data_IF_487133962056
#
_entry.id   IF_487133962056
#
_cell.length_a   1.000
_cell.length_b   1.000
_cell.length_c   1.000
_cell.angle_alpha   90.00
_cell.angle_beta   90.00
_cell.angle_gamma   90.00
#
_symmetry.space_group_name_H-M   'P 1'
#
loop_
_entity.id
_entity.type
_entity.pdbx_description
1 polymer ?
#
# COMPACT_ATOMS: atom_id res chain seq x y z
N UNK A 1 2.43 -12.18 -1.04
CA UNK A 1 0.98 -12.06 -1.05
C UNK A 1 0.54 -11.19 -2.26
N UNK A 2 -0.37 -11.68 -2.83
CA UNK A 2 -1.40 -11.21 -4.15
C UNK A 2 -2.47 -10.38 -2.93
N UNK A 3 -2.80 -9.78 -3.51
CA UNK A 3 -3.70 -8.38 -2.80
C UNK A 3 -4.53 -8.35 -3.95
N UNK A 4 -5.69 -8.63 -4.09
CA UNK A 4 -7.07 -7.48 -4.78
C UNK A 4 -8.19 -6.63 -3.83
N UNK A 5 -7.77 -5.51 -4.65
CA UNK A 5 -8.55 -3.94 -3.80
C UNK A 5 -9.51 -4.11 -4.18
N UNK A 6 -10.82 -4.14 -3.95
CA UNK A 6 -12.46 -3.69 -3.66
C UNK A 6 -12.50 -2.49 -3.95
N UNK A 7 -12.91 -2.12 -5.10
CA UNK A 7 -13.82 -0.83 -5.60
C UNK A 7 -14.28 0.16 -4.38
N UNK A 8 -13.98 1.48 -3.72
CA UNK A 8 -14.42 1.68 -2.55
C UNK A 8 -15.48 2.52 -3.00
N UNK A 9 -16.35 2.29 -2.55
CA UNK A 9 -17.82 2.94 -2.95
C UNK A 9 -18.47 1.92 -3.80
N UNK A 10 -18.53 0.57 -3.76
CA UNK A 10 -19.08 0.01 -4.68
C UNK A 10 -20.34 -0.34 -3.79
N UNK A 11 -20.31 -0.59 -2.63
CA UNK A 11 -21.66 -0.44 -1.97
C UNK A 11 -22.81 0.73 -2.31
N UNK A 12 -22.71 2.04 -2.55
CA UNK A 12 -22.91 2.47 -2.26
C UNK A 12 -23.64 2.75 -4.02
N UNK A 13 -22.78 2.69 -4.95
CA UNK A 13 -23.06 2.49 -6.15
C UNK A 13 -23.97 1.41 -6.20
N UNK A 14 -24.34 -0.12 -5.60
CA UNK A 14 -25.13 -0.71 -5.66
C UNK A 14 -26.38 -0.26 -4.96
N UNK A 15 -26.43 0.11 -3.72
CA UNK A 15 -27.52 0.96 -3.27
C UNK A 15 -28.30 2.18 -4.11
N UNK A 16 -27.06 2.71 -5.19
CA UNK A 16 -27.95 3.91 -5.81
C UNK A 16 -28.62 3.49 -7.16
N UNK A 17 -28.14 2.25 -7.35
CA UNK A 17 -28.82 1.36 -8.77
C UNK A 17 -30.00 1.59 -8.83
N UNK A 18 -30.95 2.41 -9.60
CA UNK A 18 -32.28 1.73 -10.29
C UNK A 18 -32.56 0.22 -9.79
N UNK A 19 -33.25 -0.73 -9.15
CA UNK A 19 -33.57 -2.32 -9.19
C UNK A 19 -33.58 -2.86 -10.87
N UNK A 20 -34.90 -1.63 -11.91
CA UNK A 20 -35.00 -1.91 -12.30
C UNK A 20 -34.43 -2.32 -13.87
N UNK A 21 -33.21 -1.50 -13.85
CA UNK A 21 -32.55 -1.14 -14.73
C UNK A 21 -31.64 -2.74 -15.25
N UNK A 22 -31.75 -2.57 -16.21
CA UNK A 22 -31.07 -4.23 -16.90
C UNK A 22 -29.64 -4.48 -16.66
N UNK A 23 -29.44 -5.90 -16.36
CA UNK A 23 -27.72 -5.97 -16.24
C UNK A 23 -26.88 -5.88 -17.48
N UNK A 24 -27.78 -5.93 -18.55
CA UNK A 24 -27.09 -6.31 -20.09
C UNK A 24 -28.12 -5.12 -20.78
N UNK A 25 -26.83 -4.24 -21.76
CA UNK A 25 -27.34 -3.65 -22.77
C UNK A 25 -27.78 -4.38 -24.08
N UNK A 26 -28.76 -4.30 -25.10
CA UNK A 26 -28.83 -5.06 -26.10
C UNK A 26 -27.86 -5.65 -26.91
N UNK A 27 -26.27 -4.80 -27.17
CA UNK A 27 -25.10 -4.76 -26.92
C UNK A 27 -24.32 -6.11 -26.84
N UNK A 28 -25.23 -6.48 -25.52
CA UNK A 28 -24.84 -7.96 -24.96
C UNK A 28 -23.37 -7.31 -23.58
N UNK A 29 -23.09 -5.97 -23.73
CA UNK A 29 -22.29 -5.31 -22.72
C UNK A 29 -23.21 -5.04 -21.70
N UNK A 30 -22.00 -5.44 -20.45
CA UNK A 30 -23.17 -4.28 -19.29
C UNK A 30 -23.47 -3.08 -19.31
N UNK A 31 -25.19 -2.68 -18.92
CA UNK A 31 -25.51 -2.06 -19.11
C UNK A 31 -25.14 -0.73 -18.52
N UNK A 32 -24.67 0.84 -19.07
CA UNK A 32 -23.82 1.49 -18.44
C UNK A 32 -25.40 2.61 -18.69
N UNK A 33 -25.58 3.58 -17.18
CA UNK A 33 -26.62 4.76 -17.50
C UNK A 33 -26.14 5.81 -18.18
N UNK A 34 -27.09 6.44 -18.82
CA UNK A 34 -26.45 7.55 -19.68
C UNK A 34 -26.29 8.95 -19.31
N UNK A 35 -26.33 9.09 -18.00
CA UNK A 35 -26.41 10.32 -16.85
C UNK A 35 -24.49 10.18 -16.36
N UNK A 36 -23.93 11.23 -16.78
CA UNK A 36 -22.57 10.98 -16.36
C UNK A 36 -22.86 11.14 -15.03
N UNK A 37 -24.26 11.78 -13.78
CA UNK A 37 -24.16 11.67 -12.41
C UNK A 37 -25.05 10.56 -12.06
N UNK A 38 -25.34 9.41 -13.11
CA UNK A 38 -25.80 8.10 -12.51
C UNK A 38 -25.05 7.75 -11.80
N UNK A 39 -25.53 6.46 -11.13
CA UNK A 39 -25.30 5.50 -10.62
C UNK A 39 -24.57 4.05 -11.67
N UNK A 40 -23.18 3.80 -11.73
CA UNK A 40 -22.61 2.84 -12.26
C UNK A 40 -23.43 1.49 -12.39
N UNK A 41 -22.95 0.90 -13.57
CA UNK A 41 -23.42 -0.77 -13.06
C UNK A 41 -22.79 -1.55 -12.13
N UNK A 42 -22.80 -1.74 -10.88
CA UNK A 42 -22.00 -2.44 -9.75
C UNK A 42 -21.21 -3.98 -9.95
N UNK A 43 -22.12 -4.61 -11.34
CA UNK A 43 -21.62 -5.78 -11.66
C UNK A 43 -20.45 -5.50 -12.43
N UNK A 44 -20.96 -4.61 -13.46
CA UNK A 44 -19.43 -4.40 -14.34
C UNK A 44 -18.53 -3.88 -13.84
N UNK A 45 -18.89 -2.36 -12.55
CA UNK A 45 -17.54 -2.44 -11.76
C UNK A 45 -16.57 -3.65 -11.30
N UNK A 46 -17.51 -4.59 -10.95
CA UNK A 46 -16.79 -5.66 -10.21
C UNK A 46 -16.30 -7.00 -10.77
N UNK A 47 -16.92 -6.91 -12.67
CA UNK A 47 -15.62 -7.85 -13.07
C UNK A 47 -15.01 -7.13 -14.21
N UNK A 48 -14.85 -6.01 -14.72
CA UNK A 48 -14.63 -5.11 -15.63
C UNK A 48 -13.67 -4.17 -15.29
N UNK A 49 -13.24 -4.03 -14.07
CA UNK A 49 -11.94 -3.18 -13.34
C UNK A 49 -11.07 -4.34 -12.47
N UNK A 50 -9.76 -4.26 -13.23
CA UNK A 50 -8.93 -4.20 -12.67
C UNK A 50 -8.08 -3.78 -11.59
N UNK A 51 -8.34 -3.84 -9.94
CA UNK A 51 -7.88 -3.55 -9.40
C UNK A 51 -6.62 -4.59 -8.41
N UNK A 52 -5.26 -4.55 -8.34
CA UNK A 52 -4.79 -5.77 -8.16
C UNK A 52 -3.49 -5.36 -7.77
N UNK A 53 -2.56 -6.36 -7.16
CA UNK A 53 -1.47 -6.28 -6.91
C UNK A 53 -0.76 -7.04 -6.14
N UNK A 54 0.98 -6.90 -5.53
CA UNK A 54 1.34 -8.04 -4.85
C UNK A 54 1.97 -6.41 -3.82
N UNK A 55 2.14 -7.53 -2.80
CA UNK A 55 2.66 -7.17 -1.46
C UNK A 55 3.45 -8.07 -0.92
N UNK A 56 4.60 -7.11 -0.60
CA UNK A 56 5.97 -7.92 0.03
C UNK A 56 6.23 -7.45 1.72
N UNK A 57 6.42 -8.19 2.74
CA UNK A 57 7.17 -7.94 4.17
C UNK A 57 8.38 -8.72 4.36
N UNK A 58 8.92 -7.93 4.86
CA UNK A 58 10.66 -8.71 5.60
C UNK A 58 10.43 -7.58 6.73
N UNK A 59 10.00 -8.57 7.79
CA UNK A 59 10.36 -8.59 9.55
C UNK A 59 11.51 -8.97 10.12
N UNK A 60 12.19 -8.50 10.31
CA UNK A 60 13.21 -9.34 11.20
C UNK A 60 13.97 -8.26 12.07
N UNK A 61 14.49 -9.28 13.06
CA UNK A 61 14.77 -8.32 14.66
C UNK A 61 16.09 -9.36 14.96
N UNK A 62 16.90 -8.98 15.15
CA UNK A 62 18.47 -9.78 15.81
C UNK A 62 19.01 -9.12 17.54
N UNK A 63 18.75 -9.86 18.32
CA UNK A 63 19.23 -8.95 19.46
C UNK A 63 20.22 -10.18 20.25
N UNK A 64 21.26 -9.51 20.79
CA UNK A 64 22.32 -9.60 21.49
C UNK A 64 22.10 -9.36 22.99
N UNK A 65 21.89 -10.29 23.92
CA UNK A 65 22.39 -9.96 25.02
C UNK A 65 23.62 -10.52 25.70
N UNK A 66 24.59 -9.31 26.58
CA UNK A 66 25.47 -9.79 27.43
C UNK A 66 25.63 -9.11 29.05
N UNK A 67 25.63 -10.33 29.49
CA UNK A 67 25.91 -10.02 30.94
C UNK A 67 27.55 -9.78 31.19
N UNK A 68 27.82 -8.54 31.37
CA UNK A 68 28.86 -7.53 31.42
C UNK A 68 29.47 -7.80 32.85
N UNK A 69 28.60 -8.05 34.28
CA UNK A 69 29.17 -7.75 35.90
C UNK A 69 27.70 -9.04 36.29
N UNK A 70 28.48 -10.30 36.76
CA UNK A 70 27.34 -10.93 37.57
C UNK A 70 28.11 -11.09 39.12
N UNK A 71 27.68 -11.15 40.11
CA UNK A 71 27.75 -10.85 41.59
C UNK A 71 27.06 -11.23 42.40
N UNK A 72 27.15 -12.14 43.55
CA UNK A 72 26.08 -12.07 44.41
C UNK A 72 24.81 -10.70 45.21
N UNK A 73 25.82 -9.35 44.79
CA UNK A 73 25.37 -8.11 45.11
C UNK A 73 25.26 -7.73 44.04
N UNK A 74 25.74 -7.72 42.86
CA UNK A 74 25.94 -6.93 41.62
C UNK A 74 25.03 -7.38 40.02
N UNK A 75 24.30 -6.71 39.42
CA UNK A 75 24.39 -7.26 38.14
C UNK A 75 24.39 -5.78 37.21
N UNK A 76 25.22 -6.08 36.37
CA UNK A 76 25.13 -5.10 34.75
C UNK A 76 24.84 -6.64 33.42
N UNK A 77 24.04 -6.49 32.71
CA UNK A 77 23.59 -6.51 31.57
C UNK A 77 23.30 -5.62 30.19
N UNK A 78 23.53 -5.49 29.27
CA UNK A 78 23.62 -5.00 28.18
C UNK A 78 23.00 -5.91 27.36
N UNK A 79 22.26 -5.00 26.41
CA UNK A 79 21.53 -5.71 25.32
C UNK A 79 21.53 -4.89 23.66
N UNK A 80 21.68 -5.18 22.86
CA UNK A 80 21.72 -4.34 21.53
C UNK A 80 21.10 -5.33 20.66
N UNK A 81 19.54 -4.63 19.71
CA UNK A 81 18.78 -4.86 18.84
C UNK A 81 18.81 -4.29 18.01
N UNK A 82 18.73 -5.17 16.67
CA UNK A 82 18.15 -4.60 15.28
C UNK A 82 17.08 -5.04 14.49
N UNK A 83 16.65 -4.06 14.06
CA UNK A 83 15.30 -4.36 13.70
C UNK A 83 15.17 -3.89 12.11
N UNK A 84 14.90 -4.14 11.23
CA UNK A 84 14.29 -4.37 10.03
C UNK A 84 13.01 -4.63 9.70
N UNK A 85 12.33 -3.23 9.07
CA UNK A 85 11.01 -3.59 8.20
C UNK A 85 10.76 -3.08 7.17
N UNK A 86 10.95 -3.91 5.98
CA UNK A 86 10.72 -3.87 4.45
C UNK A 86 9.32 -4.32 4.12
N UNK A 87 8.91 -3.14 3.21
CA UNK A 87 7.29 -3.51 2.82
C UNK A 87 7.60 -2.48 1.38
N UNK A 88 7.31 -3.57 0.67
CA UNK A 88 7.24 -3.22 -1.09
C UNK A 88 5.64 -3.74 -1.69
N UNK A 89 4.93 -2.30 -2.37
CA UNK A 89 4.06 -2.43 -2.50
C UNK A 89 3.84 -2.49 -3.97
N UNK A 90 3.22 -2.90 -5.11
CA UNK A 90 2.66 -3.19 -6.21
C UNK A 90 1.47 -2.97 -6.78
N UNK A 91 0.78 -1.87 -7.09
CA UNK A 91 -0.51 -2.08 -7.18
C UNK A 91 -0.54 -1.58 -8.85
N UNK A 92 -1.59 -2.20 -9.77
CA UNK A 92 -2.33 -1.60 -10.44
C UNK A 92 -3.64 -1.76 -10.86
N UNK A 93 -3.65 -1.24 -11.18
CA UNK A 93 -5.75 -0.24 -11.37
C UNK A 93 -5.54 -0.25 -13.17
N UNK A 94 -6.68 -0.95 -13.57
CA UNK A 94 -7.48 -0.31 -14.97
C UNK A 94 -8.67 -0.99 -14.83
N UNK A 95 -9.37 0.23 -15.97
CA UNK A 95 -10.85 0.48 -16.51
C UNK A 95 -10.78 0.50 -18.00
N UNK A 96 -11.58 -0.52 -18.24
CA UNK A 96 -11.84 -0.73 -19.86
C UNK A 96 -12.78 0.53 -20.55
N UNK A 97 -12.50 0.45 -21.67
CA UNK A 97 -13.13 1.56 -22.26
C UNK A 97 -14.75 1.76 -22.51
N UNK A 98 -15.38 0.68 -21.60
CA UNK A 98 -16.54 -0.07 -21.57
C UNK A 98 -17.42 0.10 -20.41
N UNK A 99 -16.44 0.79 -19.41
CA UNK A 99 -16.54 1.28 -17.93
C UNK A 99 -17.61 1.82 -17.75
N UNK A 100 -18.05 2.04 -16.28
CA UNK A 100 -18.90 3.20 -15.94
C UNK A 100 -18.00 4.77 -16.16
N UNK A 101 -17.04 4.26 -15.48
CA UNK A 101 -16.14 5.64 -15.38
C UNK A 101 -15.35 5.55 -16.31
N UNK A 102 -15.44 5.03 -17.06
CA UNK A 102 -14.65 5.58 -18.42
C UNK A 102 -15.84 6.33 -19.18
N UNK A 103 -16.83 5.97 -19.23
CA UNK A 103 -18.09 6.86 -19.68
C UNK A 103 -18.10 8.04 -19.03
N UNK A 104 -18.54 8.26 -17.81
CA UNK A 104 -18.58 9.30 -17.07
C UNK A 104 -17.10 10.15 -17.00
N UNK A 105 -16.59 9.97 -17.43
CA UNK A 105 -15.32 10.85 -17.89
C UNK A 105 -14.66 10.95 -19.15
N UNK A 106 -15.34 10.45 -19.73
CA UNK A 106 -15.19 10.72 -21.47
C UNK A 106 -13.42 10.10 -21.64
N UNK A 107 -13.42 9.25 -21.49
CA UNK A 107 -11.73 8.73 -21.40
C UNK A 107 -12.20 7.04 -22.06
N UNK A 108 -11.19 6.76 -22.89
CA UNK A 108 -11.35 5.50 -23.67
C UNK A 108 -10.47 4.11 -22.67
N UNK A 109 -10.71 3.78 -21.79
CA UNK A 109 -9.92 3.41 -21.05
C UNK A 109 -8.95 4.03 -20.13
N UNK A 110 -8.82 3.21 -19.09
CA UNK A 110 -7.05 4.16 -18.04
C UNK A 110 -6.83 2.93 -17.13
N UNK A 111 -5.28 3.19 -17.17
CA UNK A 111 -4.94 2.67 -16.20
C UNK A 111 -3.44 3.05 -15.46
N UNK A 112 -3.19 2.32 -14.38
CA UNK A 112 -2.61 2.98 -13.31
C UNK A 112 -1.43 1.75 -12.42
N UNK A 113 -0.32 2.57 -12.38
CA UNK A 113 0.60 1.27 -11.79
C UNK A 113 1.60 2.13 -10.48
N UNK A 114 1.34 1.66 -9.58
CA UNK A 114 1.97 2.38 -8.30
C UNK A 114 3.22 1.40 -8.29
N UNK A 115 4.11 1.68 -7.53
CA UNK A 115 5.22 1.01 -6.73
C UNK A 115 5.05 2.10 -5.63
N UNK A 116 5.66 1.28 -4.14
CA UNK A 116 5.68 2.23 -3.45
C UNK A 116 6.79 1.16 -2.22
N UNK A 117 7.75 1.77 -2.21
CA UNK A 117 8.35 1.45 -0.93
C UNK A 117 8.60 1.86 0.55
N UNK A 118 8.61 0.97 1.71
CA UNK A 118 9.13 1.33 2.72
C UNK A 118 10.31 0.66 3.89
N UNK A 119 11.02 1.24 4.12
CA UNK A 119 12.28 0.77 4.59
C UNK A 119 12.03 1.61 6.39
N UNK A 120 12.61 0.60 7.46
CA UNK A 120 12.58 1.17 8.58
C UNK A 120 13.68 0.11 9.05
N UNK A 121 14.52 1.15 9.19
CA UNK A 121 15.51 0.16 10.55
C UNK A 121 15.55 0.86 12.00
N UNK A 122 15.91 0.31 12.88
CA UNK A 122 15.84 0.45 14.33
C UNK A 122 16.88 -0.44 14.98
N UNK A 123 17.57 0.32 15.70
CA UNK A 123 18.72 -0.40 16.76
C UNK A 123 18.68 0.71 17.94
N UNK A 124 18.59 -0.25 18.89
CA UNK A 124 18.37 0.20 20.21
C UNK A 124 19.56 -0.61 20.93
N UNK A 125 19.90 -0.07 21.76
CA UNK A 125 20.60 -0.50 23.09
C UNK A 125 20.05 -0.29 24.11
N UNK A 126 20.41 -0.91 25.23
CA UNK A 126 19.91 -0.85 26.56
C UNK A 126 20.92 -1.50 27.77
N UNK A 127 21.28 -1.18 28.61
CA UNK A 127 21.83 -1.23 29.64
C UNK A 127 21.40 -1.40 31.13
N UNK A 128 21.04 -2.56 32.09
CA UNK A 128 20.47 -2.30 33.37
C UNK A 128 21.70 -2.94 34.40
N UNK A 129 21.56 -2.06 35.34
CA UNK A 129 22.23 -2.30 36.57
C UNK A 129 21.74 -2.59 37.49
N UNK A 130 22.23 -3.55 38.49
CA UNK A 130 21.18 -3.47 40.28
C UNK A 130 21.97 -3.81 41.14
N UNK A 131 22.41 -3.35 41.73
CA UNK A 131 23.44 -2.93 42.77
C UNK A 131 22.00 -3.53 44.18
N UNK A 132 22.17 -4.52 45.01
CA UNK A 132 21.65 -5.17 46.21
C UNK A 132 22.67 -4.77 47.04
N UNK A 133 22.45 -4.08 48.53
CA UNK A 133 23.27 -3.61 49.69
C UNK A 133 22.19 -4.27 50.75
N UNK A 134 22.57 -4.88 51.61
CA UNK A 134 21.56 -5.13 52.91
C UNK A 134 20.67 -4.87 53.39
N UNK A 135 20.25 -3.33 53.27
CA UNK A 135 19.15 -2.60 53.76
C UNK A 135 18.60 -1.73 52.20
N UNK A 136 19.38 -1.77 50.92
CA UNK A 136 19.43 -1.34 49.91
C UNK A 136 19.61 -1.89 48.81
N UNK A 137 18.40 -1.76 47.66
CA UNK A 137 18.62 -2.03 46.04
C UNK A 137 18.28 -0.95 45.36
N UNK A 138 19.59 -0.61 44.48
CA UNK A 138 19.61 0.12 43.52
C UNK A 138 19.08 -0.34 42.15
N UNK A 139 18.53 0.46 40.95
CA UNK A 139 18.19 -0.19 40.20
C UNK A 139 18.35 1.19 39.38
N UNK A 140 19.52 0.88 37.92
CA UNK A 140 19.17 1.85 36.69
C UNK A 140 19.48 1.37 35.58
N UNK A 141 18.53 2.17 34.90
CA UNK A 141 18.49 1.78 33.46
C UNK A 141 19.02 2.56 32.64
N UNK A 142 19.63 2.76 31.02
CA UNK A 142 20.04 3.62 30.37
C UNK A 142 19.78 2.97 29.31
N UNK A 143 18.98 3.83 28.23
CA UNK A 143 18.98 3.30 26.70
C UNK A 143 19.26 4.18 25.64
N UNK A 144 19.77 3.51 24.64
CA UNK A 144 19.55 4.54 23.13
C UNK A 144 18.69 3.87 22.21
N UNK A 145 18.09 4.74 21.50
CA UNK A 145 17.38 3.87 20.18
C UNK A 145 17.75 5.23 19.15
N UNK A 146 17.69 4.14 18.06
CA UNK A 146 18.07 5.45 16.39
C UNK A 146 17.14 4.76 15.63
N UNK A 147 16.32 5.20 15.14
CA UNK A 147 15.39 4.70 14.44
C UNK A 147 15.09 5.42 12.50
N UNK A 148 15.48 5.08 11.63
CA UNK A 148 15.66 5.76 10.68
C UNK A 148 14.49 4.68 9.38
N UNK A 149 13.47 5.81 8.68
CA UNK A 149 12.31 5.38 8.28
C UNK A 149 12.45 5.69 6.49
N UNK A 150 12.43 5.70 5.69
CA UNK A 150 12.50 5.55 4.25
C UNK A 150 11.33 5.20 3.11
N UNK A 151 10.90 5.89 2.54
CA UNK A 151 10.09 5.50 1.54
C UNK A 151 10.46 6.13 0.23
N UNK A 152 9.91 5.52 -0.76
CA UNK A 152 9.83 5.73 -2.31
C UNK A 152 8.49 5.66 -3.08
N UNK A 153 7.74 6.58 -3.31
CA UNK A 153 6.36 5.82 -4.23
C UNK A 153 6.96 6.53 -5.90
N UNK A 154 6.14 5.14 -6.75
CA UNK A 154 6.53 5.97 -7.97
C UNK A 154 4.77 5.61 -8.62
N UNK A 155 4.12 6.37 -9.17
CA UNK A 155 3.45 6.61 -9.65
C UNK A 155 3.14 6.58 -10.88
N UNK A 156 2.39 5.96 -12.06
CA UNK A 156 2.44 6.37 -13.39
C UNK A 156 1.09 5.96 -13.98
N UNK A 157 0.33 6.86 -14.85
CA UNK A 157 -1.39 6.55 -15.49
C UNK A 157 -1.01 6.83 -17.30
N UNK A 158 -2.36 6.55 -17.42
CA UNK A 158 -2.62 6.92 -19.18
C UNK A 158 -3.72 6.63 -19.45
N UNK A 159 -4.21 7.18 -20.36
CA UNK A 159 -5.41 7.28 -20.38
C UNK A 159 -5.94 6.99 -21.91
N UNK A 160 -7.27 6.97 -22.55
CA UNK A 160 -6.98 6.82 -24.33
C UNK A 160 -6.62 5.73 -25.15
N UNK A 161 -6.72 4.27 -24.54
CA UNK A 161 -5.63 3.10 -25.13
C UNK A 161 -6.85 2.83 -26.09
N UNK A 162 -5.69 2.68 -27.50
CA UNK A 162 -6.56 1.78 -28.64
C UNK A 162 -7.12 0.46 -28.34
N UNK A 163 -6.92 -0.09 -27.52
CA UNK A 163 -7.09 -1.64 -27.53
C UNK A 163 -6.88 -1.72 -26.00
N UNK A 164 -7.84 -2.36 -25.06
CA UNK A 164 -8.38 -2.62 -23.78
C UNK A 164 -7.60 -3.84 -23.29
N UNK A 165 -7.22 -4.78 -24.70
CA UNK A 165 -6.39 -5.71 -24.03
C UNK A 165 -4.80 -5.79 -23.47
N UNK A 166 -4.16 -4.69 -23.39
CA UNK A 166 -3.18 -4.56 -22.80
C UNK A 166 -2.84 -3.90 -21.47
N UNK A 167 -4.60 -3.28 -20.83
CA UNK A 167 -4.68 -3.25 -19.78
C UNK A 167 -3.63 -2.23 -19.23
N UNK A 168 -2.59 -2.45 -18.15
CA UNK A 168 -1.85 -1.69 -17.34
C UNK A 168 -0.19 -2.42 -18.02
N UNK A 169 -0.09 -3.32 -18.91
CA UNK A 169 1.15 -3.68 -19.11
C UNK A 169 2.03 -2.45 -19.90
N UNK A 170 0.83 -2.10 -20.62
CA UNK A 170 1.72 -0.84 -21.19
C UNK A 170 1.16 0.86 -21.85
N UNK A 171 1.60 1.15 -20.44
CA UNK A 171 1.13 2.49 -20.16
C UNK A 171 1.30 3.33 -21.61
N UNK A 172 2.34 3.26 -22.45
CA UNK A 172 2.66 4.53 -23.28
C UNK A 172 1.99 3.95 -24.71
N UNK A 173 1.23 3.43 -24.84
CA UNK A 173 0.15 2.91 -25.91
C UNK A 173 -1.17 3.70 -25.40
N UNK A 174 -1.72 4.18 -24.42
CA UNK A 174 -2.48 5.58 -24.37
C UNK A 174 -2.29 7.03 -24.98
N UNK A 175 -3.02 7.51 -25.39
CA UNK A 175 -3.30 9.08 -26.54
C UNK A 175 -3.35 10.13 -25.37
N UNK A 176 -3.33 9.96 -23.86
CA UNK A 176 -3.59 11.59 -22.91
C UNK A 176 -2.87 11.31 -21.83
N UNK A 177 -1.58 11.44 -22.34
CA UNK A 177 -0.77 11.81 -21.42
C UNK A 177 -0.65 13.58 -20.54
N UNK A 178 -1.19 13.70 -19.43
CA UNK A 178 -1.42 14.87 -18.82
C UNK A 178 -0.52 15.12 -18.04
N UNK A 179 -0.22 16.56 -17.51
CA UNK A 179 1.14 16.87 -16.22
C UNK A 179 0.68 16.43 -15.41
N UNK A 180 1.51 15.90 -14.85
CA UNK A 180 1.65 14.49 -13.44
C UNK A 180 0.64 13.67 -12.80
N UNK A 181 0.42 12.78 -14.17
CA UNK A 181 0.51 11.12 -14.64
C UNK A 181 1.11 10.58 -13.97
N UNK A 182 2.47 11.21 -13.85
CA UNK A 182 4.09 10.57 -13.38
C UNK A 182 4.29 10.87 -12.58
N UNK A 183 4.50 10.36 -11.40
CA UNK A 183 5.21 11.31 -10.48
C UNK A 183 6.18 10.14 -9.51
N UNK A 184 7.25 10.54 -8.65
CA UNK A 184 8.50 10.24 -7.98
C UNK A 184 7.81 10.58 -6.68
N UNK A 185 7.54 10.36 -5.58
CA UNK A 185 8.52 10.94 -4.54
C UNK A 185 9.28 10.24 -3.48
N UNK A 186 9.85 10.83 -2.79
CA UNK A 186 10.71 10.18 -1.75
C UNK A 186 10.66 11.00 -0.15
N UNK A 187 10.88 10.08 0.70
CA UNK A 187 10.71 11.13 1.74
C UNK A 187 11.96 9.92 3.01
N UNK A 188 12.70 10.88 4.06
CA UNK A 188 13.38 9.95 4.69
C UNK A 188 13.03 10.50 6.03
N UNK A 189 12.87 10.03 7.55
CA UNK A 189 12.78 10.42 9.15
C UNK A 189 13.97 9.58 9.63
N UNK A 190 14.15 10.25 10.67
CA UNK A 190 15.29 9.99 11.66
C UNK A 190 14.98 10.44 13.04
#
# INVERSE_FOLDING_TARGET
VNETWGNDGMFDTALSMNPTMPLYADNGNYYQPTSPTGARNPVAELVDIDNNGQRMYVLGTAEAKLNLLRTDKQLLNTSLSYSLHYNDLKQHYFTPSTSGESYQYGYKGRAEVTYQKWYTQRLEWLGNYSLDLQDHSIKAVAGYTYEESRWERLNASNSDFAYDNLKWHDLSSGSFLKAGQAGMGTGQSA
#
